data_IF_401912584289
#
_entry.id   IF_401912584289
#
_cell.length_a   1.000
_cell.length_b   1.000
_cell.length_c   1.000
_cell.angle_alpha   90.00
_cell.angle_beta   90.00
_cell.angle_gamma   90.00
#
_symmetry.space_group_name_H-M   'P 1'
#
loop_
_entity.id
_entity.type
_entity.pdbx_description
1 polymer ?
#
# COMPACT_ATOMS: atom_id res chain seq x y z
N UNK A 1 -11.92 -1.50 -10.59
CA UNK A 1 -10.87 -1.34 -9.35
C UNK A 1 -10.69 -0.21 -8.65
N UNK A 2 -11.63 0.89 -8.28
CA UNK A 2 -11.12 1.84 -7.72
C UNK A 2 -10.42 2.11 -6.43
N UNK A 3 -8.92 3.03 -6.15
CA UNK A 3 -8.30 2.96 -4.62
C UNK A 3 -8.60 4.17 -4.09
N UNK A 4 -8.83 4.14 -2.95
CA UNK A 4 -9.02 5.28 -2.05
C UNK A 4 -8.31 5.61 -0.61
N UNK A 5 -8.08 6.78 -0.71
CA UNK A 5 -7.05 6.86 0.48
C UNK A 5 -8.16 6.26 2.12
N UNK A 6 -6.98 5.86 3.01
CA UNK A 6 -7.00 5.22 4.19
C UNK A 6 -7.76 6.32 5.07
N UNK A 7 -7.34 7.64 4.88
CA UNK A 7 -7.24 8.99 5.54
C UNK A 7 -9.06 9.67 5.69
N UNK A 8 -8.89 9.91 4.20
CA UNK A 8 -9.79 10.89 3.88
C UNK A 8 -10.81 10.27 3.09
N UNK A 9 -10.71 9.51 2.03
CA UNK A 9 -11.49 8.17 1.53
C UNK A 9 -11.82 8.65 -0.17
N UNK A 10 -10.95 10.15 -0.18
CA UNK A 10 -10.90 10.52 -1.82
C UNK A 10 -10.54 9.33 -2.55
N UNK A 11 -10.49 9.15 -4.00
CA UNK A 11 -10.03 8.60 -4.81
C UNK A 11 -8.59 8.42 -5.20
N UNK A 12 -7.94 7.77 -5.07
CA UNK A 12 -6.74 7.71 -5.33
C UNK A 12 -6.43 7.28 -7.15
N UNK A 13 -5.61 8.32 -7.97
CA UNK A 13 -5.08 7.82 -9.38
C UNK A 13 -4.31 6.45 -9.12
N UNK A 14 -4.04 5.74 -9.88
CA UNK A 14 -3.17 4.50 -9.80
C UNK A 14 -1.73 4.50 -9.78
N UNK A 15 -1.32 5.79 -9.90
CA UNK A 15 -0.14 6.36 -9.46
C UNK A 15 0.02 6.96 -8.77
N UNK A 16 -0.55 7.74 -7.90
CA UNK A 16 -0.33 8.33 -6.16
C UNK A 16 0.75 7.97 -5.40
N UNK A 17 1.85 8.22 -5.30
CA UNK A 17 2.64 8.46 -4.25
C UNK A 17 1.87 8.98 -2.82
N UNK A 18 0.79 10.42 -2.94
CA UNK A 18 0.21 11.14 -1.95
C UNK A 18 -1.08 10.80 -2.19
N UNK A 19 -1.82 11.46 -1.46
CA UNK A 19 -3.09 11.46 -1.65
C UNK A 19 -3.43 13.08 -1.87
N UNK A 20 -4.26 13.17 -2.81
CA UNK A 20 -4.21 14.78 -3.44
C UNK A 20 -4.78 15.90 -2.32
N UNK A 21 -5.78 14.92 -1.73
CA UNK A 21 -6.88 16.19 -0.96
C UNK A 21 -6.03 16.26 0.18
N UNK A 22 -5.44 15.50 0.97
CA UNK A 22 -4.97 15.31 2.47
C UNK A 22 -3.47 15.01 2.89
N UNK A 23 -2.88 14.72 1.43
CA UNK A 23 -1.56 15.22 1.58
C UNK A 23 -1.02 13.60 1.96
N UNK A 24 -1.61 12.64 2.50
CA UNK A 24 -1.12 11.38 3.27
C UNK A 24 -0.42 10.34 2.05
N UNK A 25 1.20 10.31 2.55
CA UNK A 25 1.84 9.36 2.24
C UNK A 25 1.03 7.98 1.69
N UNK A 26 0.56 7.64 0.28
CA UNK A 26 0.36 6.20 0.08
C UNK A 26 0.96 4.93 -0.07
N UNK A 27 2.29 5.16 -0.20
CA UNK A 27 3.50 4.54 -0.51
C UNK A 27 4.63 4.68 0.31
N UNK A 28 4.70 4.23 1.32
CA UNK A 28 5.64 3.79 2.89
C UNK A 28 6.73 3.27 2.22
N UNK A 29 7.70 3.20 2.88
CA UNK A 29 9.08 2.46 2.62
C UNK A 29 9.61 1.64 3.57
N UNK A 30 9.02 0.36 3.19
CA UNK A 30 9.09 -0.82 4.10
C UNK A 30 10.67 -0.77 4.78
N UNK A 31 11.14 -0.81 5.74
CA UNK A 31 12.15 -1.13 6.03
C UNK A 31 12.33 -3.09 6.71
N UNK A 32 12.96 -3.41 6.07
CA UNK A 32 13.47 -4.57 6.47
C UNK A 32 14.89 -4.76 6.92
N UNK A 33 15.08 -6.33 8.01
CA UNK A 33 16.47 -5.80 8.40
C UNK A 33 17.34 -7.22 7.09
N UNK A 34 18.98 -6.05 7.22
CA UNK A 34 19.38 -7.24 6.26
C UNK A 34 20.25 -7.40 6.64
N UNK A 35 21.06 -9.06 6.43
CA UNK A 35 21.77 -9.70 7.16
C UNK A 35 22.65 -10.23 5.76
N UNK A 36 23.97 -9.55 6.80
CA UNK A 36 25.15 -10.14 5.57
C UNK A 36 26.12 -10.44 6.55
N UNK A 37 26.99 -11.76 6.41
CA UNK A 37 27.10 -12.70 6.87
C UNK A 37 27.03 -12.97 8.65
N UNK A 38 25.59 -12.97 9.23
CA UNK A 38 24.77 -12.88 10.61
C UNK A 38 24.98 -11.51 11.34
N UNK A 39 25.71 -10.17 10.83
CA UNK A 39 25.07 -8.62 11.16
C UNK A 39 23.67 -8.96 11.07
N UNK A 40 22.86 -8.03 11.38
CA UNK A 40 22.23 -7.14 11.28
C UNK A 40 22.64 -5.97 11.28
N UNK A 41 22.14 -5.12 10.17
CA UNK A 41 21.96 -4.08 9.84
C UNK A 41 21.09 -3.41 9.87
N UNK A 42 20.58 -2.07 11.05
CA UNK A 42 19.34 -1.47 11.31
C UNK A 42 19.08 -0.45 10.55
N UNK A 43 19.97 0.23 9.16
CA UNK A 43 20.33 0.53 8.23
C UNK A 43 19.90 0.41 6.85
N UNK A 44 18.51 0.06 6.00
CA UNK A 44 18.21 0.04 5.23
C UNK A 44 17.63 1.05 4.40
N UNK A 45 17.78 2.09 2.84
CA UNK A 45 17.03 2.49 2.22
C UNK A 45 16.20 1.47 1.80
N UNK A 46 14.27 1.59 1.50
CA UNK A 46 13.33 0.69 1.39
C UNK A 46 13.46 -0.62 0.32
N UNK A 47 13.19 -1.51 0.67
CA UNK A 47 13.50 -2.99 -0.35
C UNK A 47 12.01 -2.91 -0.47
N UNK A 48 10.77 -2.10 -0.56
CA UNK A 48 9.66 -2.16 -0.70
C UNK A 48 8.47 -1.07 -1.17
N UNK A 49 7.29 -1.00 -1.52
CA UNK A 49 6.73 0.34 -1.64
C UNK A 49 5.30 -0.38 -1.48
N UNK A 50 4.76 -0.24 0.58
CA UNK A 50 3.58 -0.58 1.01
C UNK A 50 2.39 0.26 0.73
N UNK A 51 1.69 -0.51 -0.57
CA UNK A 51 0.30 0.40 -0.79
C UNK A 51 -0.70 0.60 0.19
N UNK A 52 -0.77 1.55 0.76
CA UNK A 52 -1.57 2.10 1.89
C UNK A 52 -3.06 2.24 1.20
N UNK A 53 -3.48 2.04 -0.12
CA UNK A 53 -4.90 2.29 -0.61
C UNK A 53 -5.77 1.47 -0.41
N UNK A 54 -7.14 1.79 0.14
CA UNK A 54 -8.18 0.82 0.19
C UNK A 54 -8.92 0.41 -1.74
N UNK A 55 -8.20 -0.69 -1.42
CA UNK A 55 -8.73 -1.47 -2.94
C UNK A 55 -10.40 -2.16 -3.05
N UNK A 56 -11.23 -1.70 -3.93
CA UNK A 56 -12.55 -1.71 -3.86
C UNK A 56 -13.47 -2.20 -4.94
N UNK A 57 -13.43 -3.09 -5.10
CA UNK A 57 -13.90 -4.04 -6.61
C UNK A 57 -15.71 -3.73 -6.60
N UNK A 58 -15.44 -3.47 -8.23
CA UNK A 58 -16.59 -3.03 -9.04
C UNK A 58 -17.77 -4.64 -8.39
N UNK A 59 -18.49 -5.00 -7.90
CA UNK A 59 -19.04 -6.06 -7.75
C UNK A 59 -19.85 -6.50 -8.32
N UNK A 60 -19.81 -6.66 -9.56
CA UNK A 60 -20.25 -7.97 -10.53
C UNK A 60 -20.60 -9.03 -9.14
N UNK A 61 -21.26 -9.37 -8.57
CA UNK A 61 -21.39 -10.72 -7.62
C UNK A 61 -21.66 -12.08 -8.60
N UNK A 62 -20.29 -12.11 -8.54
CA UNK A 62 -20.38 -13.76 -8.75
C UNK A 62 -20.07 -14.34 -6.94
N UNK A 63 -21.33 -14.84 -6.07
CA UNK A 63 -21.41 -15.61 -5.14
C UNK A 63 -20.33 -16.85 -5.21
N UNK A 64 -19.26 -17.02 -4.86
CA UNK A 64 -18.55 -17.97 -4.52
C UNK A 64 -18.83 -18.56 -3.33
N UNK A 65 -19.87 -19.70 -3.50
CA UNK A 65 -20.30 -20.77 -2.29
C UNK A 65 -18.74 -21.39 -1.89
N UNK A 66 -18.64 -21.14 -1.07
CA UNK A 66 -17.55 -22.16 0.07
C UNK A 66 -18.40 -22.98 0.40
N UNK A 67 -17.08 -24.18 -0.42
CA UNK A 67 -17.85 -25.85 -0.50
C UNK A 67 -16.95 -26.12 0.82
#
# INVERSE_FOLDING_TARGET
MKRLCPACFTELPEKANYCPACGKCMREPIKLPMILGGIVFPYIRAIGIDDHAIHVEDGTRKGEKKK
#
